data_IF_082445240619
#
_entry.id   IF_082445240619
#
_cell.length_a   1.000
_cell.length_b   1.000
_cell.length_c   1.000
_cell.angle_alpha   90.00
_cell.angle_beta   90.00
_cell.angle_gamma   90.00
#
_symmetry.space_group_name_H-M   'P 1'
#
loop_
_entity.id
_entity.type
_entity.pdbx_description
1 polymer ?
#
# COMPACT_ATOMS: atom_id res chain seq x y z
N UNK A 1 -15.52 -51.17 -55.26
CA UNK A 1 -16.50 -51.63 -54.36
C UNK A 1 -15.82 -52.22 -53.30
N UNK A 2 -15.99 -50.88 -52.35
CA UNK A 2 -17.38 -51.21 -51.18
C UNK A 2 -17.61 -52.34 -50.63
N UNK A 3 -18.08 -52.36 -49.43
CA UNK A 3 -17.56 -51.20 -48.41
C UNK A 3 -17.65 -52.56 -46.63
N UNK A 4 -17.27 -52.17 -45.67
CA UNK A 4 -17.81 -52.46 -44.43
C UNK A 4 -16.52 -52.62 -43.56
N UNK A 5 -16.39 -52.05 -42.50
CA UNK A 5 -17.48 -51.33 -41.02
C UNK A 5 -17.29 -52.44 -40.03
N UNK A 6 -16.22 -52.35 -39.16
CA UNK A 6 -17.05 -51.98 -37.56
C UNK A 6 -17.13 -53.55 -36.92
N UNK A 7 -16.86 -53.79 -35.92
CA UNK A 7 -17.27 -54.29 -34.42
C UNK A 7 -16.15 -54.26 -33.49
N UNK A 8 -16.62 -53.47 -32.76
CA UNK A 8 -15.67 -53.50 -31.65
C UNK A 8 -16.41 -54.42 -30.43
N UNK A 9 -15.47 -54.38 -29.41
CA UNK A 9 -15.75 -54.95 -27.84
C UNK A 9 -15.02 -56.27 -27.69
N UNK A 10 -13.61 -56.05 -26.99
CA UNK A 10 -14.01 -55.36 -25.43
C UNK A 10 -12.94 -56.51 -24.30
N UNK A 11 -12.91 -56.86 -23.76
CA UNK A 11 -12.48 -57.79 -22.93
C UNK A 11 -11.90 -59.26 -22.67
N UNK A 12 -10.76 -59.23 -22.79
CA UNK A 12 -9.46 -60.24 -22.10
C UNK A 12 -8.38 -59.80 -21.66
N UNK A 13 -8.02 -59.34 -20.44
CA UNK A 13 -6.90 -59.87 -20.40
C UNK A 13 -6.17 -61.45 -19.46
N UNK A 14 -5.20 -61.20 -19.07
CA UNK A 14 -3.71 -60.74 -19.27
C UNK A 14 -3.16 -61.81 -19.60
N UNK A 15 -1.59 -61.87 -19.65
CA UNK A 15 -0.09 -62.56 -19.37
C UNK A 15 0.83 -62.27 -19.22
N UNK A 16 1.58 -61.19 -18.03
CA UNK A 16 2.69 -61.39 -17.32
C UNK A 16 3.80 -61.67 -17.86
N UNK A 17 4.33 -61.01 -18.08
CA UNK A 17 5.97 -60.77 -18.72
C UNK A 17 6.72 -60.04 -17.07
N UNK A 18 7.04 -61.32 -16.42
CA UNK A 18 8.10 -61.26 -15.19
C UNK A 18 8.86 -59.81 -14.66
N UNK A 19 8.36 -59.65 -13.34
CA UNK A 19 9.09 -58.98 -12.50
C UNK A 19 10.16 -58.91 -12.50
N UNK A 20 11.49 -57.86 -13.08
CA UNK A 20 12.46 -57.14 -12.14
C UNK A 20 12.07 -56.00 -11.50
N UNK A 21 11.97 -56.22 -10.32
CA UNK A 21 11.52 -55.08 -9.45
C UNK A 21 13.41 -54.48 -9.32
N UNK A 22 13.40 -52.82 -10.39
CA UNK A 22 13.74 -51.53 -9.58
C UNK A 22 13.00 -51.29 -9.27
N UNK A 23 12.98 -51.08 -7.86
CA UNK A 23 12.38 -49.81 -6.57
C UNK A 23 13.16 -48.66 -7.43
N UNK A 24 12.60 -47.64 -7.66
CA UNK A 24 12.98 -46.31 -7.62
C UNK A 24 11.59 -45.28 -6.78
N UNK A 25 11.73 -45.65 -5.62
CA UNK A 25 10.23 -44.39 -4.90
C UNK A 25 10.44 -43.21 -4.99
N UNK A 26 9.27 -42.66 -5.12
CA UNK A 26 9.08 -40.93 -5.15
C UNK A 26 9.61 -39.93 -5.78
N UNK A 27 9.54 -39.33 -7.04
CA UNK A 27 9.07 -38.04 -7.45
C UNK A 27 8.04 -37.26 -7.41
N UNK A 28 7.23 -36.82 -5.85
CA UNK A 28 5.99 -36.01 -6.14
C UNK A 28 6.77 -34.66 -6.71
N UNK A 29 7.57 -34.33 -7.82
CA UNK A 29 8.05 -32.98 -8.10
C UNK A 29 7.21 -32.77 -9.51
N UNK A 30 6.07 -32.84 -10.08
CA UNK A 30 5.59 -31.85 -10.81
C UNK A 30 4.63 -31.22 -10.84
N UNK A 31 4.09 -30.98 -9.59
CA UNK A 31 2.44 -30.45 -9.43
C UNK A 31 3.22 -28.87 -8.34
N UNK A 32 3.93 -28.85 -7.93
CA UNK A 32 5.00 -27.26 -7.32
C UNK A 32 5.10 -26.28 -7.76
N UNK A 33 5.30 -25.86 -9.36
CA UNK A 33 5.82 -25.14 -9.88
C UNK A 33 5.06 -24.26 -10.64
N UNK A 34 3.60 -24.45 -10.76
CA UNK A 34 2.41 -23.54 -10.86
C UNK A 34 1.76 -22.22 -9.79
N UNK A 35 2.56 -22.09 -8.62
CA UNK A 35 2.05 -21.10 -7.26
C UNK A 35 3.13 -20.40 -7.22
N UNK A 36 4.30 -20.03 -7.67
CA UNK A 36 5.07 -18.53 -7.33
C UNK A 36 4.20 -17.72 -7.55
N UNK A 37 3.40 -17.13 -6.53
CA UNK A 37 2.43 -15.61 -6.64
C UNK A 37 3.32 -14.58 -6.73
N UNK A 38 3.31 -14.15 -8.13
CA UNK A 38 4.11 -12.92 -8.24
C UNK A 38 4.16 -11.86 -7.38
N UNK A 39 4.81 -11.24 -6.41
CA UNK A 39 4.90 -10.13 -5.42
C UNK A 39 4.45 -9.47 -5.95
N UNK A 40 3.40 -8.66 -5.61
CA UNK A 40 3.24 -7.76 -5.87
C UNK A 40 4.05 -6.11 -6.24
N UNK A 41 4.50 -5.74 -7.13
CA UNK A 41 5.52 -4.45 -7.15
C UNK A 41 4.70 -3.60 -6.65
N UNK A 42 5.48 -2.87 -5.94
CA UNK A 42 4.90 -1.32 -5.02
C UNK A 42 5.26 -0.33 -5.67
N UNK A 43 4.84 0.41 -6.51
CA UNK A 43 5.45 1.73 -6.71
C UNK A 43 4.97 3.08 -5.90
N UNK A 44 6.48 4.01 -6.00
CA UNK A 44 5.69 5.16 -5.91
C UNK A 44 5.01 5.96 -6.34
N UNK A 45 4.66 7.26 -5.96
CA UNK A 45 3.51 8.51 -6.28
C UNK A 45 4.28 8.85 -6.94
N UNK A 46 5.50 9.39 -7.38
CA UNK A 46 6.55 10.42 -7.91
C UNK A 46 6.49 8.99 -9.56
N UNK A 47 7.19 7.91 -9.12
CA UNK A 47 7.03 6.82 -10.52
C UNK A 47 5.56 6.83 -10.98
N UNK A 48 4.45 6.64 -10.47
CA UNK A 48 3.44 6.20 -11.22
C UNK A 48 3.08 8.17 -11.84
N UNK A 49 3.11 8.83 -11.34
CA UNK A 49 2.64 9.92 -11.55
C UNK A 49 3.97 10.06 -13.37
N UNK A 50 4.79 10.13 -13.03
CA UNK A 50 5.51 10.15 -14.19
C UNK A 50 5.30 9.09 -15.22
N UNK A 51 4.98 7.98 -15.09
CA UNK A 51 4.37 7.27 -16.16
C UNK A 51 3.14 7.64 -16.82
N UNK A 52 2.26 7.85 -15.78
CA UNK A 52 0.64 8.49 -15.83
C UNK A 52 1.28 9.98 -17.64
N UNK A 53 2.41 10.94 -16.94
CA UNK A 53 2.78 11.98 -17.83
C UNK A 53 3.03 11.34 -19.24
N UNK A 54 3.96 10.46 -19.35
CA UNK A 54 4.83 9.93 -20.48
C UNK A 54 3.52 9.03 -21.31
N UNK A 55 2.70 8.51 -20.21
CA UNK A 55 1.62 7.80 -21.55
C UNK A 55 0.52 8.73 -21.94
N UNK A 56 0.13 9.84 -21.58
CA UNK A 56 -0.86 10.48 -22.05
C UNK A 56 -0.08 11.04 -23.36
N UNK A 57 1.93 11.25 -23.45
CA UNK A 57 1.86 12.35 -24.31
C UNK A 57 2.76 11.64 -25.73
N UNK A 58 2.97 9.98 -25.55
CA UNK A 58 3.42 9.18 -26.00
C UNK A 58 2.57 7.72 -26.45
N UNK A 59 1.48 7.51 -25.59
CA UNK A 59 0.35 6.57 -25.33
C UNK A 59 1.05 5.05 -24.30
N UNK A 60 -0.13 4.52 -23.97
CA UNK A 60 0.13 3.55 -23.12
C UNK A 60 1.13 2.20 -23.51
N UNK A 61 1.19 1.94 -25.06
CA UNK A 61 2.09 0.75 -24.97
C UNK A 61 3.45 1.64 -25.26
N UNK A 62 3.48 2.38 -25.51
CA UNK A 62 5.17 3.19 -25.65
C UNK A 62 5.40 3.36 -24.24
N UNK A 63 4.60 3.64 -23.11
CA UNK A 63 4.97 3.33 -21.85
C UNK A 63 4.91 2.47 -20.86
N UNK A 64 4.61 1.07 -21.40
CA UNK A 64 4.91 -0.58 -20.93
C UNK A 64 6.37 -0.41 -21.48
N UNK A 65 6.36 -0.47 -22.83
CA UNK A 65 7.96 -0.58 -22.99
C UNK A 65 8.96 -0.34 -22.48
N UNK A 66 8.38 1.35 -22.25
CA UNK A 66 10.01 2.00 -21.58
C UNK A 66 10.09 2.04 -20.19
N UNK A 67 8.97 1.18 -19.30
CA UNK A 67 9.22 1.76 -17.86
C UNK A 67 8.22 0.14 -17.47
N UNK A 68 8.39 -1.59 -18.32
CA UNK A 68 8.41 -2.46 -17.92
C UNK A 68 7.22 -2.57 -17.31
N UNK A 69 6.19 -1.80 -17.52
CA UNK A 69 5.11 -2.04 -16.41
C UNK A 69 3.54 -2.72 -17.27
N UNK A 70 2.93 -3.33 -17.29
CA UNK A 70 1.45 -3.56 -17.50
C UNK A 70 0.46 -3.00 -17.91
N UNK A 71 0.56 -2.98 -19.51
CA UNK A 71 -0.66 -2.29 -19.96
C UNK A 71 -1.38 -1.86 -19.15
N UNK A 72 -2.45 -2.95 -18.39
CA UNK A 72 -3.45 -2.75 -17.73
C UNK A 72 -3.17 -1.95 -16.40
N UNK A 73 -1.83 -1.95 -15.96
CA UNK A 73 -1.47 -1.35 -14.75
C UNK A 73 -1.44 0.40 -15.32
N UNK A 74 -1.04 0.59 -16.49
CA UNK A 74 -0.76 1.67 -16.77
C UNK A 74 -2.31 2.23 -17.59
N UNK A 75 -3.24 1.65 -17.75
CA UNK A 75 -4.32 2.28 -18.13
C UNK A 75 -5.04 2.87 -16.93
N UNK A 76 -5.21 1.83 -15.81
CA UNK A 76 -5.57 2.32 -14.56
C UNK A 76 -5.13 3.31 -13.78
N UNK A 77 -3.76 3.60 -13.82
CA UNK A 77 -3.27 4.70 -13.41
C UNK A 77 -3.78 5.98 -13.98
N UNK A 78 -3.58 5.99 -15.36
CA UNK A 78 -4.29 6.97 -16.36
C UNK A 78 -5.43 7.29 -16.01
N UNK A 79 -6.45 6.45 -15.82
CA UNK A 79 -7.87 6.52 -15.71
C UNK A 79 -8.11 7.29 -14.32
N UNK A 80 -7.04 6.79 -12.84
CA UNK A 80 -7.27 7.07 -11.48
C UNK A 80 -6.05 8.21 -11.52
N UNK A 81 -5.58 8.79 -13.29
CA UNK A 81 -4.81 10.06 -12.60
C UNK A 81 -4.69 11.37 -11.73
N UNK A 82 -6.24 11.27 -11.42
CA UNK A 82 -6.79 12.66 -10.77
C UNK A 82 -6.61 12.54 -9.07
N UNK A 83 -7.13 11.08 -8.61
CA UNK A 83 -6.64 10.33 -7.38
C UNK A 83 -5.20 10.45 -6.54
N UNK A 84 -4.28 10.40 -7.93
CA UNK A 84 -3.12 9.87 -7.55
C UNK A 84 -2.50 11.10 -7.82
N UNK A 85 -2.77 12.84 -8.23
CA UNK A 85 -2.93 13.96 -7.92
C UNK A 85 -2.81 14.35 -6.79
N UNK A 86 -4.07 13.90 -6.32
CA UNK A 86 -4.38 14.19 -4.69
C UNK A 86 -4.13 13.92 -4.04
N UNK A 87 -3.76 12.53 -4.15
CA UNK A 87 -2.74 11.77 -2.55
C UNK A 87 -1.48 12.76 -2.65
N UNK A 88 -0.60 13.01 -4.03
CA UNK A 88 0.48 13.59 -3.78
C UNK A 88 0.65 15.01 -3.58
N UNK A 89 -0.54 15.62 -3.15
CA UNK A 89 -1.09 16.73 -2.88
C UNK A 89 -1.43 16.37 -1.42
N UNK A 90 -1.83 15.25 -1.03
CA UNK A 90 -2.13 14.84 0.66
C UNK A 90 -0.83 14.90 1.39
N UNK A 91 -0.10 13.89 0.88
CA UNK A 91 1.60 13.46 0.70
C UNK A 91 2.48 14.80 1.32
N UNK A 92 2.20 15.66 -0.01
CA UNK A 92 2.86 16.87 0.30
C UNK A 92 2.57 17.50 1.85
N UNK A 93 1.45 17.60 2.09
CA UNK A 93 0.48 18.58 3.38
C UNK A 93 0.98 17.51 4.71
N UNK A 94 0.74 16.08 4.13
CA UNK A 94 1.20 15.36 5.64
C UNK A 94 2.79 14.68 5.74
N UNK A 95 3.41 15.03 4.47
CA UNK A 95 4.87 15.31 4.69
C UNK A 95 5.16 16.88 5.91
N UNK A 96 4.34 17.35 5.52
CA UNK A 96 4.58 18.74 6.51
C UNK A 96 3.42 18.51 7.44
N UNK A 97 2.94 17.40 7.80
CA UNK A 97 2.09 17.21 8.81
C UNK A 97 2.35 15.79 9.28
N UNK A 98 3.27 15.46 9.97
CA UNK A 98 3.91 13.98 10.29
C UNK A 98 3.04 13.15 10.54
N UNK A 99 2.30 12.82 10.35
CA UNK A 99 1.33 11.19 10.49
C UNK A 99 -0.17 10.78 9.25
N UNK A 100 0.35 9.99 8.78
CA UNK A 100 -1.18 9.33 7.62
C UNK A 100 -1.88 9.69 8.59
N UNK A 101 -3.08 9.97 7.70
CA UNK A 101 -4.66 10.09 8.08
C UNK A 101 -5.28 8.76 8.69
N UNK A 102 -5.78 8.44 10.11
CA UNK A 102 -5.77 7.03 10.25
C UNK A 102 -4.60 6.76 11.01
N UNK A 103 -3.16 7.03 11.25
CA UNK A 103 -2.49 6.37 11.97
C UNK A 103 -2.70 6.54 13.56
N UNK A 104 -2.31 5.83 14.08
CA UNK A 104 -2.32 5.53 16.12
C UNK A 104 -3.12 6.68 16.15
N UNK A 105 -3.02 6.49 17.81
CA UNK A 105 -4.07 7.28 18.71
C UNK A 105 -4.47 8.87 17.94
N UNK A 106 -5.69 9.15 18.74
CA UNK A 106 -6.34 10.29 17.71
C UNK A 106 -5.89 11.36 18.93
N UNK A 107 -6.17 12.60 18.43
CA UNK A 107 -5.61 13.92 19.55
C UNK A 107 -6.41 13.99 20.32
N UNK A 108 -6.44 14.55 21.42
CA UNK A 108 -6.88 14.62 22.59
C UNK A 108 -8.45 16.05 22.28
N UNK A 109 -7.54 17.01 21.86
CA UNK A 109 -7.13 18.49 21.93
C UNK A 109 -6.40 18.75 20.62
N UNK A 110 -6.65 19.12 19.76
CA UNK A 110 -5.87 19.92 18.26
C UNK A 110 -5.58 21.17 18.65
N UNK A 111 -6.09 22.15 19.65
CA UNK A 111 -5.86 23.60 20.03
C UNK A 111 -4.87 23.56 21.06
N UNK A 112 -5.34 22.69 22.14
CA UNK A 112 -3.89 22.36 23.25
C UNK A 112 -2.73 22.08 22.63
N UNK A 113 -2.73 21.04 21.87
CA UNK A 113 -1.18 21.01 20.72
C UNK A 113 -0.94 22.09 20.26
N UNK A 114 -1.67 22.83 19.42
CA UNK A 114 -1.05 24.16 19.07
C UNK A 114 -0.91 25.15 19.41
N UNK A 115 -1.44 25.29 20.73
CA UNK A 115 -0.76 26.03 22.16
C UNK A 115 0.68 25.92 22.63
N UNK A 116 0.71 24.53 22.94
CA UNK A 116 1.78 23.73 23.37
C UNK A 116 2.95 23.93 21.96
N UNK A 117 2.60 23.74 21.09
CA UNK A 117 3.32 23.86 19.74
C UNK A 117 4.35 25.15 19.13
N UNK A 118 3.33 26.22 19.29
CA UNK A 118 3.47 27.67 19.61
C UNK A 118 4.64 28.48 20.85
N UNK A 119 4.01 27.80 22.08
CA UNK A 119 5.36 27.87 23.11
C UNK A 119 6.81 27.33 23.28
N UNK A 120 6.39 25.68 22.36
CA UNK A 120 7.70 25.15 21.89
C UNK A 120 9.11 25.55 20.78
N UNK A 121 8.28 26.19 19.86
CA UNK A 121 8.44 26.75 19.05
C UNK A 121 9.33 28.46 19.16
N UNK A 122 8.50 29.15 20.31
CA UNK A 122 9.41 30.44 21.04
C UNK A 122 10.35 30.10 21.84
N UNK A 123 10.41 29.21 22.52
CA UNK A 123 11.63 28.39 23.55
C UNK A 123 12.28 27.84 22.33
N UNK A 124 12.23 27.75 21.53
CA UNK A 124 13.56 26.79 20.63
C UNK A 124 13.80 28.36 19.80
N UNK A 125 13.38 29.50 19.11
CA UNK A 125 14.04 30.49 18.87
C UNK A 125 14.64 31.08 19.70
N UNK A 126 14.24 31.26 20.59
CA UNK A 126 15.19 31.96 22.06
C UNK A 126 16.47 30.58 22.39
N UNK A 127 16.51 29.72 21.76
CA UNK A 127 17.91 29.09 21.93
C UNK A 127 17.82 28.18 23.35
N UNK A 128 16.53 28.33 23.98
CA UNK A 128 16.43 27.54 25.22
C UNK A 128 16.24 26.13 25.39
N UNK A 129 17.32 25.08 26.10
CA UNK A 129 16.40 23.93 26.11
C UNK A 129 15.12 23.36 26.43
N UNK A 130 13.88 22.75 25.75
CA UNK A 130 12.47 22.25 26.21
C UNK A 130 13.11 21.20 26.41
N UNK A 131 12.59 20.82 27.81
CA UNK A 131 12.53 19.43 28.17
C UNK A 131 11.36 18.44 28.20
N UNK A 132 11.15 17.17 28.30
CA UNK A 132 9.82 16.69 28.20
C UNK A 132 8.80 17.17 29.02
N UNK A 133 9.91 17.23 30.70
CA UNK A 133 8.74 17.32 31.94
C UNK A 133 8.08 19.03 31.54
N UNK A 134 9.08 19.82 31.23
CA UNK A 134 8.64 21.01 30.60
C UNK A 134 7.30 21.59 29.84
N UNK A 135 7.51 20.90 29.03
CA UNK A 135 6.37 20.35 27.89
C UNK A 135 5.16 20.09 28.76
N UNK A 136 5.37 18.77 29.56
CA UNK A 136 4.13 18.61 30.41
C UNK A 136 3.59 19.72 31.24
N UNK A 137 4.16 20.60 31.97
CA UNK A 137 3.83 21.61 33.19
C UNK A 137 3.48 22.40 32.24
N UNK A 138 3.64 23.06 31.06
CA UNK A 138 3.18 23.86 30.65
C UNK A 138 1.92 23.44 30.00
N UNK A 139 1.49 22.46 29.43
CA UNK A 139 0.72 21.60 28.94
C UNK A 139 -0.23 21.94 29.88
N UNK A 140 -0.03 20.80 31.21
CA UNK A 140 -0.66 21.04 32.30
C UNK A 140 -1.44 22.62 32.55
N UNK A 141 -0.69 23.35 32.36
CA UNK A 141 -1.06 24.85 32.79
C UNK A 141 -1.94 25.74 31.75
N UNK A 142 -1.61 25.48 30.07
CA UNK A 142 -2.57 25.78 29.29
C UNK A 142 -3.82 25.26 29.43
N UNK A 143 -3.66 23.87 29.49
CA UNK A 143 -5.18 23.10 30.05
C UNK A 143 -6.05 23.58 30.69
N UNK A 144 -5.32 24.02 32.33
CA UNK A 144 -6.17 24.43 33.09
C UNK A 144 -6.84 26.12 32.94
N UNK A 145 -5.78 26.87 32.38
CA UNK A 145 -6.18 28.19 31.95
C UNK A 145 -7.42 27.95 30.62
N UNK A 146 -7.38 27.02 30.14
CA UNK A 146 -8.61 26.88 28.78
C UNK A 146 -9.50 26.04 29.19
N UNK A 147 -9.92 25.49 30.41
CA UNK A 147 -10.91 25.10 31.28
C UNK A 147 -11.96 26.22 32.06
N UNK A 148 -10.58 27.20 32.27
CA UNK A 148 -11.19 28.54 33.21
C UNK A 148 -11.50 29.22 32.64
N UNK A 149 -11.26 29.54 31.34
CA UNK A 149 -11.94 30.83 30.01
C UNK A 149 -13.51 30.09 30.08
N UNK A 150 -13.48 28.76 30.02
CA UNK A 150 -14.62 28.41 29.87
C UNK A 150 -15.33 28.16 30.14
N UNK A 151 -15.53 28.57 31.54
CA UNK A 151 -16.30 28.57 32.44
C UNK A 151 -16.82 29.95 32.58
N UNK A 152 -16.20 30.94 32.45
CA UNK A 152 -16.49 32.75 32.33
C UNK A 152 -17.35 33.03 31.09
N UNK A 153 -17.86 32.47 30.59
CA UNK A 153 -19.17 33.03 30.03
C UNK A 153 -20.55 32.49 30.00
N UNK A 154 -21.27 33.14 31.13
CA UNK A 154 -22.39 33.11 31.35
C UNK A 154 -23.07 34.09 31.22
N UNK A 155 -24.26 33.33 29.81
CA UNK A 155 -25.45 33.72 28.96
C UNK A 155 -25.20 35.80 29.03
N UNK A 156 -25.18 36.03 27.47
CA UNK A 156 -26.21 36.88 27.01
C UNK A 156 -27.48 36.99 26.78
#
# INVERSE_FOLDING_TARGET
MENHEERNEENDRPLLLDMEEVENENDPIEAAQYSQQRKKTSYTLKRKLEVVKFAKKFGNYAAAKKYSIGRTTIISWVQNKEKLSGEVRKLVKAAAMSRLSGGGRPQLSKDLNQKVLEWIQNCRARKERVSRRLIQVEALKIGQSMDRASELEPGQ
#
